data_IF_097244954731
#
_entry.id   IF_097244954731
#
_cell.length_a   1.000
_cell.length_b   1.000
_cell.length_c   1.000
_cell.angle_alpha   90.00
_cell.angle_beta   90.00
_cell.angle_gamma   90.00
#
_symmetry.space_group_name_H-M   'P 1'
#
loop_
_entity.id
_entity.type
_entity.pdbx_description
1 polymer ?
#
# COMPACT_ATOMS: atom_id res chain seq x y z
N UNK A 1 49.98 14.70 -4.15
CA UNK A 1 48.29 14.89 -3.55
C UNK A 1 47.74 13.61 -3.60
N UNK A 2 47.78 12.59 -2.78
CA UNK A 2 46.90 11.91 -2.86
C UNK A 2 44.82 12.51 -2.40
N UNK A 3 44.19 11.67 -3.05
CA UNK A 3 42.39 12.03 -3.15
C UNK A 3 42.36 11.90 -1.75
N UNK A 4 41.55 12.80 -0.85
CA UNK A 4 40.90 12.17 0.58
C UNK A 4 39.67 11.46 0.15
N UNK A 5 39.87 10.25 1.19
CA UNK A 5 38.63 9.54 1.12
C UNK A 5 37.29 9.71 2.19
N UNK A 6 36.69 10.56 1.68
CA UNK A 6 35.60 10.72 2.45
C UNK A 6 34.74 9.46 3.02
N UNK A 7 35.23 8.98 4.07
CA UNK A 7 34.36 8.33 4.94
C UNK A 7 33.34 8.46 5.23
N UNK A 8 32.22 8.06 4.89
CA UNK A 8 30.68 8.15 5.16
C UNK A 8 31.15 7.34 6.23
N UNK A 9 30.72 7.63 7.27
CA UNK A 9 30.51 6.63 8.62
C UNK A 9 29.42 6.21 8.56
N UNK A 10 29.04 4.66 8.01
CA UNK A 10 27.58 3.95 8.36
C UNK A 10 27.06 4.34 9.68
N UNK A 11 26.18 5.72 9.30
CA UNK A 11 25.16 5.59 10.68
C UNK A 11 24.18 4.28 10.76
N UNK A 12 24.65 3.48 11.92
CA UNK A 12 23.91 2.76 12.20
C UNK A 12 22.65 2.70 12.80
N UNK A 13 21.13 2.35 12.36
CA UNK A 13 19.97 3.09 12.16
C UNK A 13 19.55 1.93 13.48
N UNK A 14 19.03 2.08 14.70
CA UNK A 14 18.64 1.52 16.03
C UNK A 14 18.09 0.18 15.95
N UNK A 15 17.20 -0.52 14.83
CA UNK A 15 16.51 -1.00 14.64
C UNK A 15 16.61 -1.84 13.28
N UNK A 16 17.97 -2.37 13.40
CA UNK A 16 18.37 -3.84 12.52
C UNK A 16 17.47 -5.16 13.24
N UNK A 17 16.36 -4.78 13.39
CA UNK A 17 15.60 -6.34 13.91
C UNK A 17 15.76 -7.63 13.50
N UNK A 18 16.38 -8.47 14.50
CA UNK A 18 16.85 -9.80 13.77
C UNK A 18 15.25 -10.87 13.04
N UNK A 19 15.67 -11.27 12.51
CA UNK A 19 14.28 -11.64 11.62
C UNK A 19 14.87 -13.35 12.14
N UNK A 20 14.03 -13.49 13.47
CA UNK A 20 14.28 -14.59 14.20
C UNK A 20 13.01 -14.90 14.68
N UNK A 21 11.72 -15.30 13.86
CA UNK A 21 10.49 -15.78 14.68
C UNK A 21 9.43 -15.85 13.77
N UNK A 22 9.89 -16.79 12.88
CA UNK A 22 8.38 -17.19 12.26
C UNK A 22 8.97 -18.99 11.78
N UNK A 23 7.79 -19.46 13.09
CA UNK A 23 7.55 -20.53 12.73
C UNK A 23 6.50 -20.88 11.65
N UNK A 24 6.71 -21.66 10.83
CA UNK A 24 5.75 -22.28 9.76
C UNK A 24 4.37 -22.77 10.31
N UNK A 25 3.34 -22.18 9.98
CA UNK A 25 1.96 -23.53 10.36
C UNK A 25 1.77 -24.47 8.96
N UNK A 26 2.11 -25.91 9.44
CA UNK A 26 1.80 -26.75 8.73
C UNK A 26 0.93 -27.60 8.22
N UNK A 27 -0.52 -26.58 7.81
CA UNK A 27 -1.68 -27.28 7.73
C UNK A 27 -2.37 -26.56 6.65
N UNK A 28 -3.24 -26.86 5.39
CA UNK A 28 -3.66 -26.62 4.31
C UNK A 28 -5.00 -25.83 4.85
N UNK A 29 -5.35 -24.95 4.20
CA UNK A 29 -6.82 -23.67 4.86
C UNK A 29 -7.65 -24.27 3.79
N UNK A 30 -8.22 -24.93 3.63
CA UNK A 30 -9.35 -25.14 2.70
C UNK A 30 -10.03 -23.86 2.72
N UNK A 31 -10.13 -23.19 1.74
CA UNK A 31 -11.66 -22.65 1.89
C UNK A 31 -12.32 -22.34 0.39
N UNK A 32 -13.90 -23.23 0.68
CA UNK A 32 -14.99 -23.59 0.36
C UNK A 32 -16.11 -22.70 0.08
N UNK A 33 -16.55 -22.28 -1.07
CA UNK A 33 -18.18 -22.08 -1.19
C UNK A 33 -18.58 -20.66 -0.75
N UNK A 34 -18.26 -19.29 -1.88
CA UNK A 34 -18.82 -18.37 -2.27
C UNK A 34 -18.43 -17.52 -2.98
N UNK A 35 -18.35 -18.22 -4.52
CA UNK A 35 -17.84 -17.65 -5.67
C UNK A 35 -18.71 -18.10 -7.16
N UNK A 36 -19.99 -18.68 -6.72
CA UNK A 36 -20.67 -19.15 -8.36
C UNK A 36 -21.65 -18.30 -8.52
N UNK A 37 -21.30 -16.79 -8.39
CA UNK A 37 -22.30 -16.12 -8.54
C UNK A 37 -22.00 -14.60 -9.56
N UNK A 38 -20.69 -14.58 -9.94
CA UNK A 38 -20.23 -13.91 -11.43
C UNK A 38 -20.09 -14.90 -12.56
N UNK A 39 -20.69 -13.45 -13.49
CA UNK A 39 -21.08 -14.24 -14.71
C UNK A 39 -19.38 -14.58 -15.79
N UNK A 40 -19.39 -15.44 -16.78
CA UNK A 40 -18.35 -15.74 -17.56
C UNK A 40 -17.55 -14.75 -18.30
N UNK A 41 -18.02 -13.79 -18.64
CA UNK A 41 -17.39 -12.05 -19.13
C UNK A 41 -17.27 -11.39 -18.59
N UNK A 42 -17.07 -11.71 -16.90
CA UNK A 42 -16.55 -10.39 -16.45
C UNK A 42 -15.16 -9.86 -16.03
N UNK A 43 -14.21 -8.66 -16.88
CA UNK A 43 -13.64 -8.42 -15.81
C UNK A 43 -12.97 -8.53 -14.62
N UNK A 44 -13.49 -9.18 -13.88
CA UNK A 44 -12.90 -9.98 -12.58
C UNK A 44 -12.48 -11.11 -12.95
N UNK A 45 -12.30 -11.78 -13.66
CA UNK A 45 -11.88 -13.42 -14.11
C UNK A 45 -9.75 -12.72 -13.85
N UNK A 46 -9.70 -11.31 -14.71
CA UNK A 46 -8.54 -11.63 -14.74
C UNK A 46 -8.13 -11.44 -13.24
N UNK A 47 -8.86 -10.32 -12.31
CA UNK A 47 -8.05 -10.28 -10.70
C UNK A 47 -8.13 -11.90 -10.20
N UNK A 48 -9.30 -12.41 -10.09
CA UNK A 48 -9.31 -14.00 -10.00
C UNK A 48 -7.88 -14.99 -10.05
N UNK A 49 -7.97 -14.89 -11.75
CA UNK A 49 -6.64 -15.35 -11.75
C UNK A 49 -5.65 -15.30 -11.03
N UNK A 50 -5.22 -13.79 -10.94
CA UNK A 50 -4.04 -14.00 -10.19
C UNK A 50 -4.06 -14.41 -8.51
N UNK A 51 -5.33 -14.52 -8.25
CA UNK A 51 -5.88 -14.62 -6.73
C UNK A 51 -5.50 -16.41 -6.77
N UNK A 52 -6.04 -17.32 -7.82
CA UNK A 52 -6.16 -18.32 -7.78
C UNK A 52 -4.42 -19.67 -8.12
N UNK A 53 -3.98 -18.41 -8.71
CA UNK A 53 -2.22 -19.28 -8.84
C UNK A 53 -1.75 -18.54 -7.34
N UNK A 54 -1.17 -19.66 -6.55
CA UNK A 54 -0.50 -19.86 -5.29
C UNK A 54 0.95 -19.46 -5.77
N UNK A 55 1.16 -17.93 -6.01
CA UNK A 55 2.27 -17.10 -5.71
C UNK A 55 2.77 -17.48 -4.17
N UNK A 56 3.93 -17.84 -4.29
CA UNK A 56 4.80 -17.83 -3.14
C UNK A 56 5.65 -16.45 -3.27
N UNK A 57 4.94 -15.58 -2.41
CA UNK A 57 5.63 -14.08 -2.70
C UNK A 57 7.48 -14.51 -2.15
N UNK A 58 8.16 -14.93 -2.90
CA UNK A 58 9.10 -14.62 -3.14
C UNK A 58 9.59 -12.06 -3.26
N UNK A 59 9.16 -11.79 -2.62
CA UNK A 59 8.50 -10.31 -2.78
C UNK A 59 9.48 -9.31 -1.57
N UNK A 60 10.09 -8.64 -1.94
CA UNK A 60 10.93 -7.81 -1.44
C UNK A 60 10.90 -6.17 -2.17
N UNK A 61 11.11 -5.61 -1.61
CA UNK A 61 11.45 -4.00 -1.94
C UNK A 61 10.52 -2.49 -2.29
N UNK A 62 9.68 -2.55 -1.63
CA UNK A 62 8.95 -1.03 -1.94
C UNK A 62 9.86 0.24 -1.55
N UNK A 63 9.58 0.97 -2.39
CA UNK A 63 10.42 2.18 -2.57
C UNK A 63 10.14 3.03 -1.15
N UNK A 64 10.85 3.81 -0.23
CA UNK A 64 10.25 5.21 0.76
C UNK A 64 10.88 6.20 0.20
N UNK A 65 10.35 7.08 0.21
CA UNK A 65 11.70 8.41 0.16
C UNK A 65 10.86 9.82 -0.66
N UNK A 66 10.04 10.63 -0.21
CA UNK A 66 10.28 12.41 -0.24
C UNK A 66 11.25 12.88 0.59
N UNK A 67 11.83 13.92 0.32
CA UNK A 67 12.74 14.88 0.68
C UNK A 67 12.23 14.84 2.04
N UNK A 68 12.71 15.40 3.62
CA UNK A 68 14.15 15.63 3.53
C UNK A 68 14.65 14.57 4.76
N UNK A 69 15.43 14.33 4.68
CA UNK A 69 17.29 13.67 5.87
C UNK A 69 17.04 11.82 5.56
N UNK A 70 16.24 11.18 4.64
CA UNK A 70 15.89 9.59 4.90
C UNK A 70 16.54 9.33 3.15
N UNK A 71 17.94 8.25 3.72
CA UNK A 71 17.85 8.06 2.48
C UNK A 71 16.99 6.66 2.14
N UNK A 72 17.16 6.90 0.29
CA UNK A 72 16.32 5.30 -0.12
C UNK A 72 16.28 4.29 0.44
N UNK A 73 14.84 3.80 1.58
CA UNK A 73 15.12 2.45 1.68
C UNK A 73 14.71 1.55 0.92
N UNK A 74 14.77 0.79 0.72
CA UNK A 74 13.61 -0.89 0.28
C UNK A 74 13.21 -1.43 1.30
N UNK A 75 12.01 -1.71 1.68
CA UNK A 75 11.56 -2.62 2.39
C UNK A 75 10.18 -3.51 2.23
N UNK A 76 10.09 -4.62 2.77
CA UNK A 76 8.79 -5.66 2.70
C UNK A 76 7.94 -4.72 3.02
N UNK A 77 6.25 -5.49 2.28
CA UNK A 77 5.24 -5.36 2.79
C UNK A 77 5.22 -4.90 4.10
N UNK A 78 5.25 -6.40 4.75
CA UNK A 78 5.48 -6.89 6.22
C UNK A 78 6.07 -5.83 6.99
N UNK A 79 7.09 -5.14 6.52
CA UNK A 79 7.78 -3.89 7.42
C UNK A 79 6.97 -2.96 7.03
N UNK A 80 6.60 -2.28 6.07
CA UNK A 80 5.97 -1.03 5.83
C UNK A 80 4.60 -1.41 6.81
N UNK A 81 3.98 -2.39 6.78
CA UNK A 81 2.94 -2.85 7.74
C UNK A 81 3.53 -2.46 9.40
N UNK A 82 4.12 -3.23 9.92
CA UNK A 82 4.90 -2.68 10.88
C UNK A 82 5.05 -1.37 11.40
N UNK A 83 5.60 -0.58 10.93
CA UNK A 83 5.82 0.67 10.76
C UNK A 83 4.72 1.24 11.08
N UNK A 84 3.34 1.34 10.02
CA UNK A 84 2.39 1.73 9.91
C UNK A 84 1.65 1.51 11.77
N UNK A 85 1.93 0.42 12.44
CA UNK A 85 1.36 0.15 13.17
C UNK A 85 1.92 0.83 14.20
N UNK A 86 3.13 0.64 14.22
CA UNK A 86 3.98 1.44 15.14
C UNK A 86 3.95 3.01 15.50
N UNK A 87 4.28 3.39 16.69
CA UNK A 87 4.13 4.98 16.87
C UNK A 87 5.19 5.92 15.90
N UNK A 88 5.76 5.30 14.99
CA UNK A 88 6.85 6.19 14.18
C UNK A 88 6.67 7.00 13.57
N UNK A 89 4.99 7.19 12.74
CA UNK A 89 4.35 8.78 12.36
C UNK A 89 3.31 8.86 13.25
N UNK A 90 3.40 8.86 14.52
CA UNK A 90 1.84 9.10 15.41
C UNK A 90 1.91 10.42 15.55
N UNK A 91 3.15 11.21 16.21
CA UNK A 91 3.47 12.50 16.21
C UNK A 91 2.90 13.56 14.98
N UNK A 92 3.04 13.01 13.57
CA UNK A 92 2.85 13.76 12.37
C UNK A 92 1.47 13.50 12.09
N UNK A 93 0.92 12.08 12.40
CA UNK A 93 -0.34 11.79 11.97
C UNK A 93 -1.26 12.80 12.89
N UNK A 94 -1.02 12.52 14.21
CA UNK A 94 -1.83 13.15 15.49
C UNK A 94 -1.73 14.98 15.50
N UNK A 95 -0.80 15.42 14.41
CA UNK A 95 -0.20 16.58 14.71
C UNK A 95 -1.32 17.20 12.80
N UNK A 96 -1.08 16.36 11.71
CA UNK A 96 -2.20 16.44 10.90
C UNK A 96 -3.33 16.30 11.04
N UNK A 97 -3.99 15.67 11.65
CA UNK A 97 -5.33 15.94 12.16
C UNK A 97 -6.11 16.46 12.83
N UNK A 98 -4.96 17.46 13.62
CA UNK A 98 -5.38 18.59 14.63
C UNK A 98 -5.35 19.88 13.54
N UNK A 99 -5.07 19.86 12.46
CA UNK A 99 -4.95 20.86 11.65
C UNK A 99 -6.42 20.83 10.88
N UNK A 100 -7.23 22.40 11.29
CA UNK A 100 -8.87 22.34 10.47
C UNK A 100 -8.80 22.66 8.98
N UNK A 101 -7.39 24.08 9.10
CA UNK A 101 -7.13 24.09 7.54
C UNK A 101 -6.59 23.51 6.61
N UNK A 102 -7.92 23.08 5.99
CA UNK A 102 -7.16 22.10 4.43
C UNK A 102 -5.91 22.49 3.59
N UNK A 103 -5.53 23.69 3.70
CA UNK A 103 -4.56 24.21 2.88
C UNK A 103 -3.05 24.40 3.89
N UNK A 104 -3.20 24.64 4.86
CA UNK A 104 -2.25 23.80 6.18
C UNK A 104 -2.55 22.54 5.97
N UNK A 105 -3.19 21.66 6.24
CA UNK A 105 -2.93 19.88 6.48
C UNK A 105 -2.33 19.71 5.05
N UNK A 106 -2.68 20.31 3.95
CA UNK A 106 -1.96 19.87 2.76
C UNK A 106 -0.83 20.14 2.84
N UNK A 107 0.05 21.24 3.06
CA UNK A 107 1.27 22.10 3.08
C UNK A 107 1.98 21.34 4.40
N UNK A 108 1.72 20.39 5.34
CA UNK A 108 1.86 19.83 6.43
C UNK A 108 2.36 18.70 6.03
N UNK A 109 1.21 17.84 5.31
CA UNK A 109 0.92 16.39 4.79
C UNK A 109 2.26 16.07 4.20
N UNK A 110 2.61 17.34 2.83
CA UNK A 110 3.57 17.32 1.88
C UNK A 110 4.93 17.37 2.41
N UNK A 111 5.36 17.99 3.44
CA UNK A 111 6.48 18.41 4.16
C UNK A 111 7.09 17.34 5.08
N UNK A 112 5.70 16.69 6.02
CA UNK A 112 6.41 16.07 7.11
C UNK A 112 6.30 14.55 6.62
N UNK A 113 5.23 13.91 5.96
CA UNK A 113 5.40 12.55 5.98
C UNK A 113 6.04 12.02 5.16
N UNK A 114 6.53 11.01 5.55
CA UNK A 114 6.98 9.83 4.66
C UNK A 114 6.10 9.43 3.82
N UNK A 115 6.68 8.99 2.15
CA UNK A 115 5.47 8.08 1.17
C UNK A 115 6.47 7.05 1.08
N UNK A 116 5.57 5.95 0.71
CA UNK A 116 6.10 4.38 -0.17
C UNK A 116 5.34 4.92 -1.50
N UNK A 117 6.19 3.89 -2.73
CA UNK A 117 5.56 3.58 -3.61
C UNK A 117 5.39 2.44 -4.18
N UNK A 118 3.98 1.81 -3.50
CA UNK A 118 3.81 0.39 -3.87
C UNK A 118 3.65 -0.15 -4.48
N UNK A 119 3.56 0.38 -6.18
CA UNK A 119 3.47 -0.29 -7.00
C UNK A 119 4.94 -0.88 -7.49
N UNK A 120 6.15 -0.16 -7.24
CA UNK A 120 7.69 -0.52 -7.57
C UNK A 120 8.55 0.40 -7.02
N UNK A 121 9.58 0.02 -7.08
CA UNK A 121 11.07 0.22 -7.54
C UNK A 121 11.43 1.32 -8.65
N UNK A 122 12.39 2.63 -8.34
CA UNK A 122 12.50 3.53 -8.95
C UNK A 122 13.89 4.33 -8.80
N UNK A 123 14.79 4.77 -10.25
CA UNK A 123 15.75 5.19 -10.19
C UNK A 123 15.26 6.55 -9.96
N UNK A 124 14.08 7.55 -10.41
CA UNK A 124 13.65 8.33 -10.06
C UNK A 124 12.10 8.59 -10.13
N UNK A 125 11.21 8.89 -9.22
CA UNK A 125 9.71 8.93 -9.03
C UNK A 125 8.85 9.24 -10.60
N UNK A 126 9.05 8.44 -11.57
CA UNK A 126 8.09 8.71 -12.68
C UNK A 126 8.24 7.37 -13.46
N UNK A 127 7.07 7.17 -14.43
CA UNK A 127 6.89 5.75 -14.96
C UNK A 127 8.10 5.80 -16.10
N UNK A 128 8.74 6.67 -16.55
CA UNK A 128 9.86 5.90 -17.24
C UNK A 128 11.35 5.11 -16.38
N UNK A 129 11.44 5.85 -15.28
CA UNK A 129 12.74 5.45 -14.69
C UNK A 129 12.12 4.14 -13.59
N UNK A 130 11.07 3.39 -14.04
CA UNK A 130 11.05 2.23 -12.77
C UNK A 130 11.94 1.05 -13.64
N UNK A 131 12.45 0.45 -12.59
CA UNK A 131 13.00 -0.45 -12.58
C UNK A 131 13.09 -2.10 -12.18
N UNK A 132 11.57 -1.74 -10.94
CA UNK A 132 10.98 -2.91 -11.27
C UNK A 132 9.23 -2.73 -10.72
N UNK A 133 8.57 -3.48 -11.59
CA UNK A 133 6.92 -3.39 -10.80
C UNK A 133 6.88 -4.26 -9.60
N UNK A 134 6.36 -3.95 -8.09
CA UNK A 134 5.96 -5.12 -7.44
C UNK A 134 5.37 -5.87 -7.20
N UNK A 135 4.31 -5.55 -8.40
CA UNK A 135 3.18 -6.57 -8.57
C UNK A 135 2.23 -6.09 -7.14
N UNK A 136 2.47 -5.01 -7.29
CA UNK A 136 1.01 -4.63 -5.75
C UNK A 136 1.20 -3.17 -6.52
N UNK A 137 -0.31 -2.93 -6.15
CA UNK A 137 -1.11 -1.99 -5.89
C UNK A 137 -1.86 -0.75 -5.04
N UNK A 138 -1.62 0.30 -5.01
CA UNK A 138 -2.49 1.00 -3.89
C UNK A 138 -3.17 1.82 -4.64
N UNK A 139 -4.74 1.82 -3.69
CA UNK A 139 -5.97 2.40 -4.14
C UNK A 139 -6.51 3.50 -2.96
N UNK A 140 -6.46 4.85 -3.61
CA UNK A 140 -7.07 5.64 -2.35
C UNK A 140 -8.40 5.57 -2.60
N UNK A 141 -8.65 5.39 -1.44
CA UNK A 141 -10.72 5.66 -1.55
C UNK A 141 -10.81 7.11 -0.11
N UNK A 142 -10.87 8.07 -0.55
CA UNK A 142 -11.19 9.28 -0.26
C UNK A 142 -12.44 10.09 0.14
N UNK A 143 -13.19 10.93 1.09
CA UNK A 143 -14.46 11.73 1.15
C UNK A 143 -15.02 10.35 2.08
N UNK A 144 -14.85 9.34 2.56
CA UNK A 144 -15.50 8.35 3.28
C UNK A 144 -16.70 8.99 4.53
N UNK A 145 -16.40 9.89 4.96
CA UNK A 145 -17.29 10.26 6.26
C UNK A 145 -17.53 9.41 7.06
N UNK A 146 -18.98 9.41 7.37
CA UNK A 146 -19.23 8.55 8.64
C UNK A 146 -19.59 7.03 8.08
N UNK A 147 -18.69 6.40 6.86
CA UNK A 147 -18.64 4.98 6.51
C UNK A 147 -17.40 4.30 6.44
N UNK A 148 -16.38 5.47 6.89
CA UNK A 148 -15.32 5.24 6.91
C UNK A 148 -14.62 3.46 7.31
N UNK A 149 -15.49 3.82 8.82
CA UNK A 149 -15.41 2.39 9.66
C UNK A 149 -16.15 0.81 9.07
N UNK A 150 -17.42 0.99 8.44
CA UNK A 150 -17.85 -0.02 7.82
C UNK A 150 -17.08 -0.55 6.33
N UNK A 151 -16.39 0.54 5.69
CA UNK A 151 -15.99 0.37 4.40
C UNK A 151 -14.52 -0.44 4.57
N UNK A 152 -13.60 -0.10 6.03
CA UNK A 152 -12.85 -0.68 6.49
C UNK A 152 -13.40 -2.59 6.86
N UNK A 153 -14.18 -2.18 7.13
CA UNK A 153 -15.01 -4.20 7.62
C UNK A 153 -14.64 -4.27 6.39
N UNK A 154 -15.50 -3.94 5.99
CA UNK A 154 -15.91 -4.61 4.28
C UNK A 154 -14.86 -5.29 3.29
N UNK A 155 -14.08 -4.30 3.25
CA UNK A 155 -12.82 -3.96 2.29
C UNK A 155 -11.65 -5.46 3.20
N UNK A 156 -11.26 -5.26 4.46
CA UNK A 156 -10.90 -6.52 5.37
C UNK A 156 -11.62 -7.74 5.18
N UNK A 157 -13.04 -7.69 5.32
CA UNK A 157 -13.34 -9.01 4.79
C UNK A 157 -13.32 -9.67 3.15
N UNK A 158 -13.29 -8.97 2.73
CA UNK A 158 -12.52 -9.11 1.15
C UNK A 158 -11.66 -9.89 0.81
N UNK A 159 -11.34 -11.34 0.28
CA UNK A 159 -10.75 -12.01 0.54
C UNK A 159 -8.88 -11.22 -1.09
N UNK A 160 -9.41 -10.26 -1.48
CA UNK A 160 -8.55 -10.03 -2.52
C UNK A 160 -7.69 -8.76 -1.70
N UNK A 161 -8.00 -8.06 -0.53
CA UNK A 161 -7.15 -7.20 0.02
C UNK A 161 -6.21 -7.34 0.41
N UNK A 162 -5.46 -7.40 -0.12
CA UNK A 162 -3.57 -7.79 0.92
C UNK A 162 -3.47 -7.07 2.33
N UNK A 163 -3.71 -5.51 1.55
CA UNK A 163 -3.42 -4.92 3.20
C UNK A 163 -4.56 -3.28 2.72
N UNK A 164 -4.93 -2.73 4.18
CA UNK A 164 -5.86 -1.81 4.59
C UNK A 164 -4.93 -1.22 5.72
N UNK A 165 -5.01 0.50 5.52
CA UNK A 165 -4.57 1.21 6.20
C UNK A 165 -5.62 2.73 6.36
N UNK A 166 -5.97 3.36 7.58
CA UNK A 166 -6.56 4.76 6.96
C UNK A 166 -5.19 5.84 6.92
N UNK A 167 -5.90 6.54 6.01
CA UNK A 167 -5.03 7.68 5.38
C UNK A 167 -4.66 8.77 6.40
N UNK A 168 -3.62 9.18 6.43
CA UNK A 168 -2.85 10.73 7.09
C UNK A 168 -3.72 11.54 7.60
N UNK A 169 -4.93 11.91 6.69
CA UNK A 169 -5.79 12.92 7.50
C UNK A 169 -7.37 11.98 8.03
N UNK A 170 -6.91 10.84 7.98
CA UNK A 170 -7.96 10.27 9.05
C UNK A 170 -9.30 9.76 8.96
N UNK A 171 -9.75 10.39 7.25
CA UNK A 171 -10.39 10.63 6.38
C UNK A 171 -11.32 9.79 5.35
N UNK A 172 -10.01 8.97 4.98
CA UNK A 172 -9.89 7.78 3.95
C UNK A 172 -9.28 6.49 4.15
N UNK A 173 -9.65 5.68 3.53
CA UNK A 173 -8.84 4.37 3.87
C UNK A 173 -7.94 4.26 2.21
N UNK A 174 -6.76 3.13 2.52
CA UNK A 174 -5.67 3.15 1.19
C UNK A 174 -6.12 1.46 1.35
N UNK A 175 -5.51 1.33 0.08
CA UNK A 175 -5.99 -0.37 -0.03
C UNK A 175 -4.70 -1.14 -0.90
N UNK A 176 -4.56 -1.88 -0.57
CA UNK A 176 -3.12 -2.63 -1.34
C UNK A 176 -3.49 -4.24 -1.79
N UNK A 177 -3.85 -4.07 -3.16
CA UNK A 177 -3.86 -5.41 -3.92
C UNK A 177 -2.62 -5.87 -4.69
N UNK A 178 -2.48 -7.02 -4.83
CA UNK A 178 -1.63 -7.88 -5.48
C UNK A 178 -2.09 -8.11 -7.33
N UNK A 179 -1.47 -7.49 -8.07
CA UNK A 179 -2.23 -7.21 -9.97
C UNK A 179 -0.80 -8.44 -10.49
N UNK A 180 -1.09 -8.30 -11.72
CA UNK A 180 0.06 -8.54 -12.66
C UNK A 180 0.24 -7.89 -13.70
N UNK A 181 0.83 -6.80 -13.73
CA UNK A 181 1.12 -6.45 -14.82
C UNK A 181 1.79 -6.90 -16.50
N UNK A 182 2.23 -8.35 -16.13
CA UNK A 182 2.22 -9.35 -17.17
C UNK A 182 1.05 -9.55 -17.86
N UNK A 183 0.04 -9.34 -17.82
CA UNK A 183 -1.42 -9.92 -18.20
C UNK A 183 -2.30 -8.35 -18.51
N UNK A 184 -1.96 -7.04 -17.92
CA UNK A 184 -2.67 -6.07 -18.00
C UNK A 184 -1.80 -4.85 -17.29
N UNK A 185 -1.84 -3.54 -18.06
CA UNK A 185 -1.31 -2.26 -17.25
C UNK A 185 -2.16 -2.11 -16.06
N UNK A 186 -1.05 -1.59 -15.32
CA UNK A 186 -1.51 -1.19 -13.90
C UNK A 186 -2.92 -0.11 -14.33
N UNK A 187 -2.76 0.86 -15.03
CA UNK A 187 -4.36 1.65 -15.83
C UNK A 187 -5.49 0.55 -15.86
N UNK A 188 -5.29 -0.47 -16.29
CA UNK A 188 -6.66 -1.33 -16.45
C UNK A 188 -6.77 -1.91 -15.11
N UNK A 189 -5.63 -2.12 -14.15
CA UNK A 189 -5.76 -3.40 -13.09
C UNK A 189 -6.52 -2.27 -12.14
N UNK A 190 -6.22 -0.85 -12.18
CA UNK A 190 -6.80 0.61 -11.41
C UNK A 190 -8.32 0.61 -11.76
N UNK A 191 -9.01 0.46 -13.47
CA UNK A 191 -10.10 0.37 -13.68
C UNK A 191 -11.31 -0.94 -13.26
N UNK A 192 -10.47 -1.90 -13.46
CA UNK A 192 -10.83 -3.37 -12.30
C UNK A 192 -11.72 -2.59 -11.42
N UNK A 193 -10.46 -2.54 -10.30
CA UNK A 193 -10.44 -2.37 -9.03
C UNK A 193 -11.28 -1.46 -8.61
N UNK A 194 -11.14 -0.37 -9.07
CA UNK A 194 -12.49 0.34 -8.71
C UNK A 194 -13.53 0.50 -9.42
N UNK A 195 -13.80 0.22 -10.26
CA UNK A 195 -15.39 -0.83 -10.64
C UNK A 195 -15.28 -1.83 -9.73
N UNK A 196 -14.82 -2.81 -8.77
CA UNK A 196 -14.74 -3.68 -7.92
C UNK A 196 -14.98 -3.02 -6.74
N UNK A 197 -14.55 -1.99 -6.32
CA UNK A 197 -14.31 -1.37 -4.66
C UNK A 197 -15.98 -0.26 -5.28
N UNK A 198 -16.06 -0.08 -5.90
CA UNK A 198 -17.39 1.40 -5.89
C UNK A 198 -18.76 -0.09 -5.87
N UNK A 199 -18.64 -0.90 -6.15
CA UNK A 199 -19.74 -2.01 -6.10
C UNK A 199 -19.86 -2.45 -4.97
N UNK A 200 -18.48 -3.24 -4.14
CA UNK A 200 -18.29 -3.87 -3.13
C UNK A 200 -18.57 -2.38 -1.89
N UNK A 201 -18.19 -1.38 -1.76
CA UNK A 201 -18.73 -0.44 -0.60
C UNK A 201 -19.46 0.16 -1.19
N UNK A 202 -20.21 -0.08 -1.98
CA UNK A 202 -21.55 1.32 -2.63
C UNK A 202 -21.36 2.55 -2.73
N UNK A 203 -19.36 2.60 -3.13
CA UNK A 203 -19.29 3.75 -2.99
C UNK A 203 -19.53 4.67 -4.51
N UNK A 204 -19.79 5.93 -4.56
CA UNK A 204 -19.50 6.42 -6.12
C UNK A 204 -17.85 6.31 -6.44
N UNK A 205 -17.49 6.79 -7.80
CA UNK A 205 -16.37 6.44 -8.48
C UNK A 205 -15.60 7.62 -8.21
N UNK A 206 -16.14 8.89 -7.42
CA UNK A 206 -15.22 10.15 -7.24
C UNK A 206 -15.06 9.94 -6.01
N UNK A 207 -14.88 8.88 -5.58
CA UNK A 207 -14.00 8.81 -3.93
C UNK A 207 -13.23 7.69 -3.95
N UNK A 208 -12.68 7.63 -5.43
CA UNK A 208 -11.59 6.60 -5.82
C UNK A 208 -10.62 7.67 -6.55
N UNK A 209 -9.60 7.74 -6.17
CA UNK A 209 -8.66 8.60 -6.42
C UNK A 209 -7.92 7.83 -7.99
N UNK A 210 -8.31 8.54 -9.18
CA UNK A 210 -7.66 8.39 -10.46
C UNK A 210 -6.40 8.36 -10.48
N UNK A 211 -5.34 8.76 -9.78
CA UNK A 211 -4.08 9.50 -9.95
C UNK A 211 -3.55 7.67 -9.20
N UNK A 212 -4.10 6.90 -8.81
CA UNK A 212 -3.67 5.15 -8.56
C UNK A 212 -3.39 4.84 -9.92
N UNK A 213 -3.69 4.98 -10.92
CA UNK A 213 -3.74 4.16 -12.22
C UNK A 213 -2.34 4.56 -12.40
N UNK A 214 -1.43 5.70 -11.95
CA UNK A 214 -0.06 5.66 -12.21
C UNK A 214 0.75 4.89 -11.38
N UNK A 215 1.87 3.98 -12.37
CA UNK A 215 2.46 3.47 -11.53
C UNK A 215 3.88 4.22 -10.43
N UNK A 216 4.29 5.17 -10.46
CA UNK A 216 4.66 6.27 -9.65
C UNK A 216 4.29 6.92 -8.67
N UNK A 217 2.90 6.26 -8.56
CA UNK A 217 1.68 7.09 -7.22
C UNK A 217 2.65 7.02 -5.92
N UNK A 218 2.82 8.53 -5.30
CA UNK A 218 3.50 8.04 -3.94
C UNK A 218 1.84 8.00 -3.05
N UNK A 219 2.41 7.39 -1.80
CA UNK A 219 1.09 7.08 -0.86
C UNK A 219 1.83 7.44 0.16
N UNK A 220 1.46 8.42 0.78
CA UNK A 220 2.05 8.64 2.52
C UNK A 220 1.65 7.64 3.36
N UNK A 221 2.85 7.15 4.42
CA UNK A 221 2.18 6.42 5.43
C UNK A 221 2.11 7.32 6.92
N UNK A 222 1.28 6.88 6.89
CA UNK A 222 0.31 7.48 8.36
C UNK A 222 0.93 6.65 9.65
N UNK A 223 0.31 6.84 11.08
CA UNK A 223 0.36 5.47 12.06
C UNK A 223 -1.17 5.13 11.87
N UNK A 224 -1.76 3.86 12.41
CA UNK A 224 -2.89 3.47 12.13
C UNK A 224 -2.81 2.24 12.85
N UNK A 225 -2.72 2.03 14.25
CA UNK A 225 -2.65 0.65 15.07
C UNK A 225 -3.84 -0.27 14.56
N UNK A 226 -4.92 -0.05 14.28
CA UNK A 226 -5.67 -1.03 13.58
C UNK A 226 -5.42 -1.16 12.02
N UNK A 227 -4.24 -0.88 11.56
CA UNK A 227 -4.08 -1.17 10.35
C UNK A 227 -3.68 -2.80 10.06
N UNK A 228 -4.82 -3.65 8.66
CA UNK A 228 -4.94 -4.85 8.49
C UNK A 228 -3.96 -5.46 6.96
N UNK A 229 -3.64 -6.34 7.79
CA UNK A 229 -2.57 -7.43 6.69
C UNK A 229 -3.25 -9.01 6.50
N UNK A 230 -3.50 -9.12 5.26
CA UNK A 230 -3.52 -10.53 5.32
C UNK A 230 -2.79 -11.43 5.37
N UNK A 231 -2.65 -12.04 5.92
CA UNK A 231 -1.38 -13.24 6.35
C UNK A 231 -1.18 -14.38 5.21
N UNK A 232 -2.64 -14.30 5.02
CA UNK A 232 -2.57 -15.64 3.65
C UNK A 232 -1.98 -15.30 2.35
N UNK A 233 -1.59 -14.10 2.06
CA UNK A 233 -1.27 -13.68 0.98
C UNK A 233 0.27 -12.93 1.12
N UNK A 234 0.81 -13.04 1.98
CA UNK A 234 2.22 -12.43 2.50
C UNK A 234 3.11 -13.79 2.30
#
# INVERSE_FOLDING_TARGET
>A
MQPVELLIEEEIWPYDLPIELIKEPTEPVRFGCLYSAYHKDSPFQSIISVFYAKVKLKGEWIYLGARNTWSKKYMTLLQVYHLIKSDVFKTETDTLQAIEDDKEAKKFKAKHFCYATFSGKFFKRNEDDILNHSRLICIDLDKLGGELYWIRETVNRDPLTLMSFISPSGTGLKVIYQIDPGKHSQATYYQYLSEYLSKLCSLPKQSIDESCKDVSRACFLPCDPSAYLNLDLV
#
